data_IF_775435389583
#
_entry.id   IF_775435389583
#
_cell.length_a   1.000
_cell.length_b   1.000
_cell.length_c   1.000
_cell.angle_alpha   90.00
_cell.angle_beta   90.00
_cell.angle_gamma   90.00
#
_symmetry.space_group_name_H-M   'P 1'
#
loop_
_entity.id
_entity.type
_entity.pdbx_description
1 polymer ?
#
# COMPACT_ATOMS: atom_id res chain seq x y z
N UNK A 1 19.96 20.39 7.05
CA UNK A 1 19.22 20.78 6.14
C UNK A 1 18.69 19.18 5.52
N UNK A 2 19.82 18.36 5.30
CA UNK A 2 19.21 17.08 5.01
C UNK A 2 18.54 16.14 5.65
N UNK A 3 18.15 16.29 7.42
CA UNK A 3 17.49 15.55 7.89
C UNK A 3 15.72 16.28 7.57
N UNK A 4 15.95 17.63 7.65
CA UNK A 4 14.87 18.72 7.46
C UNK A 4 14.05 18.18 5.55
N UNK A 5 15.12 17.90 4.95
CA UNK A 5 14.30 17.67 3.87
C UNK A 5 13.89 15.93 3.60
N UNK A 6 14.63 15.31 4.25
CA UNK A 6 14.16 13.63 4.50
C UNK A 6 12.86 13.63 4.95
N UNK A 7 12.45 14.51 6.27
CA UNK A 7 11.27 14.44 7.50
C UNK A 7 10.38 14.56 6.27
N UNK A 8 10.71 16.14 5.19
CA UNK A 8 9.87 16.66 4.59
C UNK A 8 9.22 15.85 3.69
N UNK A 9 9.84 15.21 2.73
CA UNK A 9 9.43 14.13 1.90
C UNK A 9 8.46 12.93 2.39
N UNK A 10 9.02 12.55 3.64
CA UNK A 10 8.48 11.74 4.09
C UNK A 10 7.18 11.34 4.81
N UNK A 11 6.86 12.53 5.21
CA UNK A 11 5.49 13.90 5.47
C UNK A 11 4.39 13.53 4.17
N UNK A 12 4.79 14.44 3.22
CA UNK A 12 4.22 14.22 2.10
C UNK A 12 4.19 13.14 1.70
N UNK A 13 4.75 12.02 1.83
CA UNK A 13 4.43 10.79 1.06
C UNK A 13 3.64 10.42 2.15
N UNK A 14 3.67 9.99 3.50
CA UNK A 14 2.94 9.33 4.38
C UNK A 14 1.41 10.19 4.38
N UNK A 15 1.48 11.50 5.01
CA UNK A 15 0.25 12.40 5.35
C UNK A 15 -0.49 12.58 4.61
N UNK A 16 -0.24 12.94 3.17
CA UNK A 16 -0.42 13.81 2.34
C UNK A 16 -0.65 12.91 1.10
N UNK A 17 -0.46 11.61 1.07
CA UNK A 17 0.07 10.59 0.15
C UNK A 17 0.29 11.28 -1.73
N UNK A 18 1.50 13.03 -1.09
CA UNK A 18 2.07 13.38 -2.69
C UNK A 18 2.62 12.17 -3.97
N UNK A 19 2.77 12.33 -4.73
CA UNK A 19 3.63 11.33 -5.88
C UNK A 19 4.93 12.32 -5.72
N UNK A 20 5.78 11.38 -6.50
CA UNK A 20 7.10 12.28 -6.73
C UNK A 20 6.99 13.56 -7.86
N UNK A 21 6.07 13.35 -8.69
CA UNK A 21 6.41 15.27 -9.14
C UNK A 21 6.02 16.18 -8.24
N UNK A 22 4.94 16.22 -7.68
CA UNK A 22 4.48 16.92 -6.62
C UNK A 22 5.78 17.20 -5.63
N UNK A 23 5.75 16.12 -4.77
CA UNK A 23 7.22 16.43 -3.83
C UNK A 23 8.68 17.35 -4.80
N UNK A 24 8.61 16.73 -5.66
CA UNK A 24 9.79 17.16 -6.67
C UNK A 24 10.07 18.90 -6.92
N UNK A 25 8.12 19.14 -7.26
CA UNK A 25 8.03 21.01 -7.62
C UNK A 25 8.24 21.29 -6.25
N UNK A 26 7.53 20.84 -4.86
CA UNK A 26 8.19 21.52 -3.85
C UNK A 26 9.47 21.54 -3.29
N UNK A 27 10.15 20.60 -3.44
CA UNK A 27 11.38 20.80 -3.15
C UNK A 27 12.43 21.74 -4.02
N UNK A 28 12.16 22.01 -5.25
CA UNK A 28 12.39 22.92 -5.85
C UNK A 28 11.84 24.33 -5.42
N UNK A 29 10.90 24.49 -4.37
CA UNK A 29 10.27 25.71 -4.11
C UNK A 29 11.69 26.35 -3.16
N UNK A 30 11.50 24.70 -2.61
CA UNK A 30 12.28 24.99 -0.88
C UNK A 30 14.17 25.70 -0.94
N UNK A 31 14.49 24.66 -2.14
CA UNK A 31 16.08 24.82 -2.95
C UNK A 31 16.35 25.89 -3.42
N UNK A 32 15.84 26.09 -4.31
CA UNK A 32 16.02 27.14 -5.42
C UNK A 32 14.80 28.35 -5.73
N UNK A 33 14.05 29.12 -4.60
CA UNK A 33 13.33 29.64 -4.57
C UNK A 33 13.20 30.79 -6.09
N UNK A 34 14.11 30.95 -6.51
CA UNK A 34 14.30 31.62 -8.04
C UNK A 34 13.60 31.03 -8.57
N UNK A 35 13.51 29.84 -9.25
CA UNK A 35 12.48 28.98 -10.02
C UNK A 35 11.06 29.13 -9.70
N UNK A 36 10.38 30.26 -8.89
CA UNK A 36 9.33 30.54 -9.17
C UNK A 36 8.70 31.91 -9.27
N UNK A 37 10.31 32.56 -9.22
CA UNK A 37 9.98 34.14 -9.34
C UNK A 37 9.99 34.61 -11.05
N UNK A 38 9.21 35.29 -11.43
CA UNK A 38 9.12 36.20 -12.16
C UNK A 38 9.63 37.05 -12.95
N UNK A 39 11.28 37.12 -12.82
CA UNK A 39 12.23 38.07 -13.11
C UNK A 39 12.97 37.34 -14.47
N UNK A 40 13.34 38.26 -15.49
CA UNK A 40 14.02 37.35 -16.94
C UNK A 40 15.57 37.21 -16.43
N UNK A 41 16.30 37.38 -15.22
CA UNK A 41 17.33 36.91 -15.33
C UNK A 41 17.47 35.30 -14.36
N UNK A 42 16.26 34.99 -13.70
CA UNK A 42 15.57 33.71 -13.39
C UNK A 42 15.20 32.55 -14.15
N UNK A 43 15.03 33.68 -15.51
CA UNK A 43 14.67 32.32 -16.74
C UNK A 43 15.90 31.89 -17.30
N UNK A 44 16.46 32.85 -17.30
CA UNK A 44 18.30 32.29 -18.11
C UNK A 44 19.05 31.44 -16.67
N UNK A 45 18.80 31.59 -15.77
CA UNK A 45 19.40 30.49 -14.70
C UNK A 45 18.21 29.37 -15.18
N UNK A 46 17.69 29.04 -14.87
CA UNK A 46 16.64 28.14 -15.15
C UNK A 46 16.46 27.08 -16.10
N UNK A 47 16.60 27.83 -16.96
CA UNK A 47 17.28 27.48 -18.90
C UNK A 47 18.53 26.41 -18.32
N UNK A 48 19.21 26.87 -18.07
CA UNK A 48 20.89 26.36 -17.70
C UNK A 48 20.86 25.38 -16.78
N UNK A 49 20.58 25.82 -15.80
CA UNK A 49 20.58 24.57 -14.44
C UNK A 49 19.62 23.62 -14.12
N UNK A 50 18.22 23.50 -15.03
CA UNK A 50 16.87 22.35 -15.12
C UNK A 50 17.68 20.99 -15.12
N UNK A 51 18.67 20.78 -16.01
CA UNK A 51 18.73 18.95 -15.72
C UNK A 51 19.82 18.99 -14.51
N UNK A 52 20.53 19.96 -13.85
CA UNK A 52 21.31 19.31 -12.80
C UNK A 52 20.33 19.61 -11.56
N UNK A 53 19.35 20.23 -11.65
CA UNK A 53 18.77 21.01 -10.38
C UNK A 53 17.54 19.21 -10.36
N UNK A 54 16.90 18.67 -11.79
CA UNK A 54 16.08 17.90 -11.88
C UNK A 54 17.18 16.59 -11.25
N UNK A 55 18.33 16.55 -11.51
CA UNK A 55 18.96 15.25 -11.10
C UNK A 55 19.43 15.50 -9.65
N UNK A 56 19.29 16.37 -9.03
CA UNK A 56 19.82 17.12 -7.93
C UNK A 56 18.24 16.08 -7.01
N UNK A 57 17.06 16.66 -6.98
CA UNK A 57 15.88 16.52 -6.71
C UNK A 57 15.80 14.86 -6.88
N UNK A 58 16.02 14.27 -7.57
CA UNK A 58 16.08 13.00 -7.94
C UNK A 58 16.87 12.35 -7.20
N UNK A 59 17.99 12.74 -7.17
CA UNK A 59 18.60 12.02 -5.94
C UNK A 59 18.25 12.10 -4.43
N UNK A 60 17.84 13.34 -4.30
CA UNK A 60 17.26 13.67 -3.04
C UNK A 60 15.58 13.04 -2.50
N UNK A 61 15.14 12.46 -3.64
CA UNK A 61 13.72 11.49 -3.59
C UNK A 61 14.05 9.92 -3.32
N UNK A 62 15.04 9.12 -3.67
CA UNK A 62 15.87 8.37 -4.08
C UNK A 62 16.93 7.60 -2.73
N UNK A 63 16.76 8.85 -1.84
CA UNK A 63 18.09 8.44 -1.04
C UNK A 63 17.75 7.25 -0.33
N UNK A 64 18.78 6.44 -0.04
CA UNK A 64 18.81 5.40 1.09
C UNK A 64 18.57 5.51 2.19
N UNK A 65 18.74 6.51 2.92
CA UNK A 65 17.63 7.22 4.31
C UNK A 65 16.72 7.43 4.21
N UNK A 66 15.98 7.78 3.11
CA UNK A 66 14.54 8.26 2.82
C UNK A 66 13.68 6.87 3.45
N UNK A 67 14.46 5.73 3.17
CA UNK A 67 13.40 4.38 3.68
C UNK A 67 13.25 5.13 5.07
N UNK A 68 14.16 5.51 6.14
CA UNK A 68 13.62 5.25 7.63
C UNK A 68 13.18 6.65 8.45
N UNK A 69 13.15 7.54 7.41
CA UNK A 69 12.26 8.38 7.81
C UNK A 69 10.80 8.05 7.35
N UNK A 70 10.62 7.48 6.03
CA UNK A 70 9.17 7.25 5.93
C UNK A 70 8.95 6.33 6.95
N UNK A 71 9.67 5.37 7.44
CA UNK A 71 9.10 4.28 7.78
C UNK A 71 8.25 4.74 9.12
N UNK A 72 9.37 6.04 10.21
CA UNK A 72 8.94 7.03 11.02
C UNK A 72 7.83 7.66 10.69
N UNK A 73 7.81 8.15 9.86
CA UNK A 73 6.49 9.13 9.44
C UNK A 73 5.23 7.94 9.33
N UNK A 74 5.37 7.42 8.53
CA UNK A 74 4.26 6.68 8.37
C UNK A 74 3.59 5.79 9.96
N UNK A 75 4.53 5.55 10.74
CA UNK A 75 4.23 5.44 12.18
C UNK A 75 3.06 6.13 12.76
N UNK A 76 3.60 7.38 12.84
CA UNK A 76 3.08 8.91 13.54
C UNK A 76 1.97 9.57 12.66
N UNK A 77 2.07 9.22 11.54
CA UNK A 77 0.61 9.89 10.68
C UNK A 77 -0.73 9.59 11.25
N UNK A 78 -0.85 8.17 11.96
CA UNK A 78 -1.84 7.54 12.40
C UNK A 78 -2.43 8.79 13.32
N UNK A 79 -1.50 9.49 14.22
CA UNK A 79 -2.31 9.87 15.27
C UNK A 79 -2.84 11.66 14.67
N UNK A 80 -1.83 12.32 13.26
CA UNK A 80 -2.47 13.38 12.81
C UNK A 80 -3.74 13.17 12.23
N UNK A 81 -3.84 11.68 11.40
CA UNK A 81 -5.24 11.91 10.76
C UNK A 81 -6.32 11.29 11.72
N UNK A 82 -5.98 11.24 12.90
CA UNK A 82 -7.14 11.11 13.54
C UNK A 82 -7.20 12.40 14.54
N UNK A 83 -6.43 13.05 14.94
CA UNK A 83 -6.64 14.83 15.22
C UNK A 83 -7.60 15.15 14.01
N UNK A 84 -7.20 15.18 12.72
CA UNK A 84 -8.26 15.56 11.84
C UNK A 84 -9.32 14.93 11.95
N UNK A 85 -10.04 14.01 11.39
CA UNK A 85 -11.16 13.01 12.38
C UNK A 85 -12.08 13.60 13.45
N UNK A 86 -10.79 14.07 14.24
CA UNK A 86 -11.73 14.32 15.49
C UNK A 86 -12.22 15.61 15.44
N UNK A 87 -11.92 16.96 14.65
CA UNK A 87 -11.86 17.92 14.61
C UNK A 87 -13.18 18.08 13.37
N UNK A 88 -13.12 17.36 12.34
CA UNK A 88 -14.56 16.74 11.72
C UNK A 88 -15.76 16.29 12.45
N UNK A 89 -15.08 15.50 13.73
CA UNK A 89 -16.49 15.24 14.52
C UNK A 89 -16.86 16.26 15.32
N UNK A 90 -15.88 17.35 15.71
CA UNK A 90 -16.73 18.04 16.39
C UNK A 90 -17.27 19.35 15.85
N UNK A 91 -17.25 19.77 14.74
CA UNK A 91 -17.51 20.69 13.56
C UNK A 91 -16.40 21.39 13.56
N UNK A 92 -16.28 22.15 12.35
CA UNK A 92 -14.80 22.85 12.03
C UNK A 92 -15.20 24.25 12.76
N UNK A 93 -16.00 24.50 13.78
CA UNK A 93 -16.32 25.90 14.27
C UNK A 93 -14.79 26.17 15.27
N UNK A 94 -13.74 26.70 15.51
CA UNK A 94 -12.87 27.03 15.86
C UNK A 94 -13.16 27.63 17.67
N UNK A 95 -14.78 28.03 17.79
CA UNK A 95 -14.49 27.98 19.50
C UNK A 95 -14.99 26.25 20.34
N UNK A 96 -15.90 25.78 19.66
CA UNK A 96 -16.15 24.16 19.71
C UNK A 96 -15.03 23.59 19.76
N UNK A 97 -14.04 23.60 18.84
CA UNK A 97 -12.66 22.75 18.93
C UNK A 97 -11.81 23.68 20.08
N UNK A 98 -11.56 24.45 20.47
CA UNK A 98 -10.76 24.80 21.59
C UNK A 98 -11.66 24.06 22.33
N UNK A 99 -12.64 24.24 23.03
CA UNK A 99 -13.40 24.09 24.08
C UNK A 99 -13.10 22.58 24.59
N UNK A 100 -13.45 21.48 23.05
CA UNK A 100 -13.12 19.97 23.37
C UNK A 100 -11.84 19.69 23.46
N UNK A 101 -11.15 20.32 22.77
CA UNK A 101 -9.57 19.98 23.52
C UNK A 101 -9.20 20.48 24.46
N UNK A 102 -9.46 21.96 25.23
CA UNK A 102 -9.04 21.88 26.35
C UNK A 102 -9.29 20.80 27.49
N UNK A 103 -10.05 20.21 27.32
CA UNK A 103 -11.05 19.58 28.75
C UNK A 103 -10.48 17.96 28.07
N UNK A 104 -9.50 17.17 28.72
CA UNK A 104 -8.75 15.74 28.79
C UNK A 104 -9.79 14.95 28.75
N UNK A 105 -11.33 15.14 29.15
CA UNK A 105 -11.92 13.22 29.82
C UNK A 105 -12.90 13.87 28.04
N UNK A 106 -13.61 14.81 27.21
CA UNK A 106 -13.85 14.88 26.41
C UNK A 106 -12.91 14.47 25.58
N UNK A 107 -11.69 14.98 25.21
CA UNK A 107 -11.01 14.68 24.16
C UNK A 107 -10.83 13.33 24.39
N UNK A 108 -10.54 12.46 25.54
CA UNK A 108 -10.29 10.46 25.55
C UNK A 108 -11.92 10.36 24.86
N UNK A 109 -13.05 10.82 25.17
CA UNK A 109 -14.26 10.18 24.51
C UNK A 109 -14.47 10.14 23.12
N UNK A 110 -13.35 11.41 23.05
CA UNK A 110 -13.72 11.52 21.25
C UNK A 110 -12.54 10.69 20.78
N UNK A 111 -11.85 10.75 20.80
CA UNK A 111 -10.56 9.96 20.68
C UNK A 111 -11.59 8.46 20.32
N UNK A 112 -11.75 7.72 21.54
CA UNK A 112 -12.08 6.56 21.47
C UNK A 112 -13.48 5.85 20.49
N UNK A 113 -14.59 7.43 19.94
CA UNK A 113 -15.60 7.36 19.42
C UNK A 113 -14.86 7.10 17.69
N UNK A 114 -13.59 8.28 17.45
CA UNK A 114 -13.20 8.11 16.27
C UNK A 114 -12.58 7.04 15.89
N UNK A 115 -11.59 6.69 17.20
CA UNK A 115 -10.49 5.55 16.26
C UNK A 115 -11.22 3.75 16.39
N UNK A 116 -12.75 3.66 17.54
CA UNK A 116 -13.37 2.85 17.14
C UNK A 116 -14.01 2.44 15.63
N UNK A 117 -14.72 3.92 15.39
CA UNK A 117 -15.06 3.91 14.04
C UNK A 117 -14.29 3.85 12.86
N UNK A 118 -12.87 4.18 12.49
CA UNK A 118 -11.65 3.88 11.69
C UNK A 118 -11.44 2.48 11.77
N UNK A 119 -11.43 1.94 13.37
CA UNK A 119 -10.93 0.50 13.15
C UNK A 119 -12.54 -0.04 12.31
N UNK A 120 -13.01 -0.06 12.24
CA UNK A 120 -14.69 -0.39 11.93
C UNK A 120 -14.28 -0.15 9.93
N UNK A 121 -14.09 0.64 9.88
CA UNK A 121 -14.15 0.92 8.53
C UNK A 121 -13.28 0.34 7.74
N UNK A 122 -12.03 0.58 8.55
CA UNK A 122 -10.45 -0.08 8.19
C UNK A 122 -11.51 -1.88 7.66
N UNK A 123 -11.50 -1.98 8.84
CA UNK A 123 -12.04 -4.20 8.44
C UNK A 123 -13.04 -3.90 7.35
N UNK A 124 -13.77 -3.07 7.29
CA UNK A 124 -15.00 -3.07 5.71
C UNK A 124 -14.06 -2.66 4.71
N UNK A 125 -12.59 -1.91 4.70
CA UNK A 125 -12.46 -1.31 3.75
C UNK A 125 -11.04 -2.76 3.31
N UNK A 126 -10.33 -3.14 4.17
CA UNK A 126 -9.50 -4.60 3.99
C UNK A 126 -10.44 -5.96 3.50
N UNK A 127 -11.68 -5.96 3.87
CA UNK A 127 -12.28 -7.00 3.65
C UNK A 127 -12.91 -6.45 1.94
N UNK A 128 -13.54 -5.55 2.04
CA UNK A 128 -13.76 -5.36 0.27
C UNK A 128 -12.75 -5.06 -0.44
N UNK A 129 -11.18 -4.72 -0.16
CA UNK A 129 -10.24 -4.56 -1.10
C UNK A 129 -9.79 -6.04 -1.21
N UNK A 130 -10.04 -7.31 -0.12
CA UNK A 130 -9.68 -8.42 -0.16
C UNK A 130 -10.85 -9.61 -1.83
N UNK A 131 -11.89 -8.65 -1.43
CA UNK A 131 -12.91 -9.28 -2.79
C UNK A 131 -13.04 -9.08 -3.67
N UNK A 132 -12.81 -7.46 -3.90
CA UNK A 132 -12.53 -6.94 -5.24
C UNK A 132 -10.84 -7.27 -5.90
N UNK A 133 -9.57 -7.64 -4.87
CA UNK A 133 -8.73 -8.71 -5.62
C UNK A 133 -8.76 -9.62 -6.35
N UNK A 134 -9.20 -10.87 -5.29
CA UNK A 134 -9.59 -11.64 -5.60
C UNK A 134 -10.45 -11.94 -6.72
N UNK A 135 -11.87 -11.15 -6.96
CA UNK A 135 -12.15 -10.98 -8.21
C UNK A 135 -11.34 -10.44 -9.81
N UNK A 136 -10.68 -9.60 -9.34
CA UNK A 136 -10.17 -9.12 -9.99
C UNK A 136 -8.57 -9.79 -10.87
N UNK A 137 -8.35 -10.69 -9.75
CA UNK A 137 -7.46 -11.90 -9.90
C UNK A 137 -8.44 -13.25 -10.74
N UNK A 138 -9.07 -13.49 -10.45
CA UNK A 138 -10.21 -14.33 -11.02
C UNK A 138 -10.35 -13.78 -12.43
N UNK A 139 -11.00 -13.00 -13.03
CA UNK A 139 -11.60 -12.39 -14.41
C UNK A 139 -10.34 -12.05 -14.84
N UNK A 140 -9.30 -11.53 -14.67
CA UNK A 140 -7.63 -11.58 -14.96
C UNK A 140 -6.97 -12.98 -15.62
N UNK A 141 -7.20 -13.78 -14.73
CA UNK A 141 -7.02 -15.11 -14.78
C UNK A 141 -7.66 -15.81 -15.99
N UNK A 142 -9.34 -15.53 -16.13
CA UNK A 142 -9.95 -15.65 -17.07
C UNK A 142 -9.36 -15.25 -18.48
N UNK A 143 -9.43 -14.15 -18.63
CA UNK A 143 -8.96 -13.21 -19.89
C UNK A 143 -7.50 -13.62 -20.19
N UNK A 144 -6.57 -14.14 -18.80
CA UNK A 144 -5.26 -14.85 -19.90
C UNK A 144 -5.31 -15.77 -20.42
N UNK A 145 -6.16 -16.30 -19.68
CA UNK A 145 -6.57 -17.89 -20.39
C UNK A 145 -7.09 -17.86 -21.87
N UNK A 146 -8.19 -17.09 -21.99
CA UNK A 146 -8.97 -16.89 -23.48
C UNK A 146 -7.53 -16.16 -24.45
N UNK A 147 -7.56 -15.22 -24.59
CA UNK A 147 -5.76 -14.41 -24.85
C UNK A 147 -4.73 -15.20 -25.09
N UNK A 148 -4.12 -15.94 -24.09
CA UNK A 148 -2.66 -16.47 -24.63
C UNK A 148 -2.89 -18.01 -24.12
N UNK A 149 -3.35 -18.25 -22.79
CA UNK A 149 -3.04 -20.08 -22.88
C UNK A 149 -3.90 -20.89 -23.55
N UNK A 150 -5.60 -20.65 -23.99
CA UNK A 150 -6.12 -21.47 -24.56
C UNK A 150 -5.71 -21.47 -26.08
N UNK A 151 -5.27 -20.52 -26.97
CA UNK A 151 -4.41 -20.25 -27.95
C UNK A 151 -3.00 -21.24 -28.27
N UNK A 152 -2.64 -21.41 -27.17
CA UNK A 152 -1.07 -21.38 -26.61
C UNK A 152 -1.33 -23.46 -26.67
N UNK A 153 -1.86 -23.68 -25.45
CA UNK A 153 -2.80 -25.38 -25.96
C UNK A 153 -3.36 -25.72 -26.74
N UNK A 154 -3.88 -25.22 -27.47
CA UNK A 154 -4.82 -25.43 -28.69
C UNK A 154 -3.86 -26.14 -29.54
N UNK A 155 -2.22 -25.10 -29.79
CA UNK A 155 -1.38 -25.08 -30.41
C UNK A 155 -0.51 -25.92 -30.26
N UNK A 156 -0.33 -26.31 -28.81
CA UNK A 156 0.77 -27.36 -28.22
C UNK A 156 -0.10 -28.90 -28.52
N UNK A 157 -1.24 -28.69 -28.92
CA UNK A 157 -2.15 -30.29 -28.78
C UNK A 157 -2.40 -30.68 -27.75
N UNK A 158 -2.57 -30.18 -26.63
CA UNK A 158 -2.97 -30.89 -25.07
C UNK A 158 -4.68 -30.49 -25.05
N UNK A 159 -5.02 -31.22 -24.65
CA UNK A 159 -6.64 -31.43 -24.52
C UNK A 159 -7.13 -30.60 -23.75
N UNK A 160 -8.07 -29.71 -23.81
CA UNK A 160 -9.05 -28.75 -23.31
C UNK A 160 -9.50 -29.45 -21.96
N UNK A 161 -9.42 -29.20 -20.59
CA UNK A 161 -10.36 -29.47 -19.24
C UNK A 161 -10.39 -28.43 -18.90
N UNK A 162 -11.87 -28.30 -18.57
CA UNK A 162 -12.57 -27.39 -18.00
C UNK A 162 -12.16 -27.27 -16.44
N UNK A 163 -11.97 -28.37 -15.75
CA UNK A 163 -11.49 -28.85 -14.19
C UNK A 163 -10.01 -27.46 -14.07
N UNK A 164 -9.56 -28.04 -15.28
CA UNK A 164 -8.01 -27.60 -14.94
C UNK A 164 -7.93 -25.96 -15.18
N UNK A 165 -8.99 -25.60 -16.54
CA UNK A 165 -9.07 -24.06 -15.96
C UNK A 165 -9.60 -23.37 -14.77
N UNK A 166 -11.12 -24.34 -14.45
CA UNK A 166 -11.00 -24.09 -12.82
C UNK A 166 -10.32 -24.21 -12.02
N UNK A 167 -9.18 -24.96 -11.84
CA UNK A 167 -8.33 -24.78 -10.44
C UNK A 167 -6.97 -23.90 -10.56
N UNK A 168 -6.98 -23.62 -12.23
CA UNK A 168 -5.78 -22.32 -12.85
C UNK A 168 -6.61 -20.76 -11.83
N UNK A 169 -7.48 -20.93 -12.46
CA UNK A 169 -8.35 -19.66 -11.41
C UNK A 169 -8.82 -19.43 -9.96
N UNK A 170 -8.94 -20.64 -9.34
CA UNK A 170 -9.15 -20.99 -8.00
C UNK A 170 -8.28 -20.95 -7.10
N UNK A 171 -6.56 -21.23 -7.76
CA UNK A 171 -5.70 -21.36 -6.67
C UNK A 171 -4.94 -20.30 -6.66
N UNK A 172 -5.04 -19.29 -7.76
CA UNK A 172 -4.57 -17.33 -7.02
C UNK A 172 -5.52 -17.08 -6.02
N UNK A 173 -7.15 -17.59 -6.51
CA UNK A 173 -7.94 -16.67 -5.49
C UNK A 173 -8.14 -17.30 -4.11
N UNK A 174 -7.79 -18.52 -3.93
CA UNK A 174 -7.83 -19.15 -2.51
C UNK A 174 -6.73 -18.60 -1.41
N UNK A 175 -5.28 -18.43 -2.48
CA UNK A 175 -4.41 -18.03 -1.59
C UNK A 175 -4.48 -16.50 -1.58
N UNK A 176 -5.04 -15.83 -2.22
CA UNK A 176 -5.55 -14.46 -2.06
C UNK A 176 -6.11 -14.20 -1.01
N UNK A 177 -7.15 -15.37 -0.73
CA UNK A 177 -8.33 -14.83 -0.03
C UNK A 177 -7.79 -15.49 1.48
N UNK A 178 -6.94 -16.38 1.49
CA UNK A 178 -6.25 -17.00 2.78
C UNK A 178 -5.29 -16.01 3.55
N UNK A 179 -4.47 -15.30 2.73
CA UNK A 179 -3.50 -14.27 2.64
C UNK A 179 -4.39 -13.33 3.82
N UNK A 180 -5.33 -12.48 3.00
CA UNK A 180 -6.12 -11.29 3.58
C UNK A 180 -7.08 -11.78 5.04
N UNK A 181 -7.41 -12.81 4.84
CA UNK A 181 -8.02 -13.82 5.77
C UNK A 181 -7.15 -13.50 7.05
N UNK A 182 -5.53 -13.94 7.02
CA UNK A 182 -4.79 -13.74 7.74
C UNK A 182 -4.34 -11.95 8.45
N UNK A 183 -4.70 -11.26 7.81
CA UNK A 183 -4.30 -9.85 7.96
C UNK A 183 -5.57 -9.62 8.79
N UNK A 184 -4.95 -8.74 9.80
CA UNK A 184 -5.67 -8.30 10.83
C UNK A 184 -5.78 -7.14 11.44
N UNK A 185 -6.81 -6.39 11.88
CA UNK A 185 -6.69 -4.67 11.98
C UNK A 185 -6.00 -4.74 13.43
N UNK A 186 -5.48 -4.05 13.71
CA UNK A 186 -4.48 -3.52 14.83
C UNK A 186 -4.62 -4.09 16.54
N UNK A 187 -3.80 -4.22 16.78
CA UNK A 187 -4.17 -5.15 18.38
C UNK A 187 -4.77 -4.01 19.15
N UNK A 188 -5.85 -4.06 20.08
CA UNK A 188 -6.39 -3.41 21.69
C UNK A 188 -5.29 -2.75 22.12
N UNK A 189 -3.83 -3.38 22.42
CA UNK A 189 -3.48 -2.44 22.99
C UNK A 189 -2.60 -1.11 22.21
N UNK A 190 -2.62 -1.05 20.80
CA UNK A 190 -2.52 0.16 19.95
C UNK A 190 -3.56 1.43 20.64
N UNK A 191 -4.28 1.43 21.22
CA UNK A 191 -5.40 2.07 21.50
C UNK A 191 -4.57 3.43 22.64
N UNK A 192 -4.32 2.48 23.67
CA UNK A 192 -3.25 3.33 24.58
C UNK A 192 -2.33 4.24 23.90
N UNK A 193 -1.18 3.81 23.40
CA UNK A 193 -0.20 4.64 22.47
C UNK A 193 -0.25 5.79 21.85
N UNK A 194 -1.62 5.38 21.29
CA UNK A 194 -2.59 6.40 20.00
C UNK A 194 -2.66 7.71 21.01
N UNK A 195 -4.14 7.36 21.59
CA UNK A 195 -4.32 8.34 22.96
C UNK A 195 -2.77 8.94 23.53
N UNK A 196 -2.09 8.33 23.84
CA UNK A 196 -0.60 9.30 24.34
C UNK A 196 -0.26 9.89 23.17
N UNK A 197 0.18 9.51 22.12
CA UNK A 197 0.36 10.58 21.10
C UNK A 197 0.01 11.52 20.53
N UNK A 198 -1.62 11.70 20.33
CA UNK A 198 -2.09 12.56 20.02
C UNK A 198 -2.18 13.63 21.54
N UNK A 199 -2.04 12.97 22.67
CA UNK A 199 -1.83 14.17 23.32
C UNK A 199 -0.99 15.34 23.86
N UNK A 200 0.30 14.08 23.19
CA UNK A 200 1.67 14.90 23.49
C UNK A 200 1.59 15.90 22.12
N UNK A 201 0.76 15.93 21.12
CA UNK A 201 0.54 16.54 19.73
C UNK A 201 -0.28 18.28 20.69
N UNK A 202 -0.87 17.45 20.98
CA UNK A 202 -2.33 18.40 21.53
C UNK A 202 -1.84 19.55 22.51
N UNK A 203 -1.27 18.50 23.35
CA UNK A 203 -0.85 19.58 24.89
C UNK A 203 0.56 20.23 24.91
N UNK A 204 1.18 20.02 24.05
CA UNK A 204 2.76 19.91 23.28
C UNK A 204 3.38 19.42 24.60
N UNK A 205 3.04 18.18 25.21
CA UNK A 205 4.03 17.77 25.87
C UNK A 205 5.60 17.86 25.66
N UNK A 206 6.59 18.07 26.71
CA UNK A 206 7.81 18.56 26.51
C UNK A 206 8.56 17.30 26.14
N UNK A 207 8.06 16.36 26.43
CA UNK A 207 8.47 14.78 26.03
C UNK A 207 9.16 14.27 24.26
N UNK A 208 10.33 15.43 24.09
CA UNK A 208 10.91 15.15 23.29
C UNK A 208 11.29 13.75 22.31
N UNK A 209 10.82 13.21 22.27
CA UNK A 209 10.87 11.89 21.60
C UNK A 209 11.81 11.60 20.68
N UNK A 210 13.52 11.08 21.33
CA UNK A 210 14.80 11.18 20.35
C UNK A 210 14.81 10.15 19.21
N UNK A 211 13.96 9.89 18.08
CA UNK A 211 14.06 8.93 17.38
C UNK A 211 15.44 8.67 16.77
N UNK A 212 16.05 7.60 17.59
CA UNK A 212 17.22 7.11 16.70
C UNK A 212 17.63 6.36 15.31
N UNK A 213 17.48 7.21 14.39
CA UNK A 213 17.71 6.72 13.13
C UNK A 213 18.87 6.47 13.32
N UNK A 214 19.08 4.65 13.26
CA UNK A 214 20.26 4.04 13.27
C UNK A 214 21.22 4.03 11.41
N UNK A 215 21.41 4.88 11.06
CA UNK A 215 21.93 5.35 9.79
C UNK A 215 22.98 4.27 9.37
N UNK A 216 23.55 3.42 10.40
CA UNK A 216 24.76 2.13 9.51
C UNK A 216 24.46 1.73 11.33
N UNK A 217 23.73 0.77 11.26
CA UNK A 217 23.82 -0.57 12.25
C UNK A 217 24.99 -1.22 11.35
N UNK A 218 26.12 -1.31 11.62
CA UNK A 218 26.90 -2.73 11.33
C UNK A 218 26.11 -3.96 11.23
N UNK A 219 25.84 -4.06 9.89
CA UNK A 219 25.05 -5.56 10.13
C UNK A 219 25.88 -6.60 9.99
N UNK A 220 25.99 -7.14 10.73
CA UNK A 220 27.16 -8.25 10.83
C UNK A 220 26.73 -9.29 9.43
N UNK A 221 27.76 -8.72 8.57
CA UNK A 221 27.64 -9.18 6.81
C UNK A 221 27.52 -11.04 7.13
N UNK A 222 27.95 -11.66 8.03
CA UNK A 222 27.42 -13.31 8.37
C UNK A 222 26.44 -13.15 8.47
N UNK A 223 25.63 -12.74 9.67
CA UNK A 223 24.11 -12.68 10.00
C UNK A 223 23.31 -11.83 8.62
N UNK A 224 23.84 -10.96 7.83
CA UNK A 224 23.04 -10.93 6.90
C UNK A 224 23.07 -11.81 5.93
N UNK A 225 24.01 -12.55 5.44
CA UNK A 225 24.56 -13.25 4.45
C UNK A 225 23.33 -14.19 4.67
N UNK A 226 23.62 -14.90 5.42
CA UNK A 226 22.38 -16.14 6.44
C UNK A 226 20.86 -16.03 6.21
N UNK A 227 20.09 -14.81 6.62
CA UNK A 227 19.23 -14.00 6.21
C UNK A 227 18.67 -13.77 4.97
N UNK A 228 19.80 -13.57 4.33
CA UNK A 228 19.43 -13.44 2.61
C UNK A 228 19.44 -14.67 2.00
N UNK A 229 20.13 -16.17 2.63
CA UNK A 229 19.84 -17.41 1.83
C UNK A 229 18.92 -17.93 2.57
N UNK A 230 18.35 -18.43 3.62
CA UNK A 230 17.16 -18.43 4.34
C UNK A 230 16.22 -17.51 3.42
N UNK A 231 15.90 -16.16 3.12
CA UNK A 231 14.95 -15.91 2.37
C UNK A 231 15.08 -16.70 1.23
N UNK A 232 16.55 -16.43 0.58
CA UNK A 232 15.79 -17.07 -0.71
C UNK A 232 15.74 -18.57 -1.06
N UNK A 233 15.78 -19.28 -0.07
CA UNK A 233 15.67 -20.57 0.09
C UNK A 233 13.95 -20.63 0.62
N UNK A 234 13.13 -19.57 0.96
CA UNK A 234 11.87 -19.56 1.39
C UNK A 234 11.15 -19.38 0.35
N UNK A 235 11.66 -18.24 -0.43
CA UNK A 235 11.22 -17.96 -1.88
C UNK A 235 11.50 -19.15 -2.67
N UNK A 236 12.09 -19.96 -2.97
CA UNK A 236 12.09 -21.16 -3.78
C UNK A 236 11.31 -21.95 -3.35
N UNK A 237 11.48 -22.47 -1.83
CA UNK A 237 10.30 -22.91 -1.41
C UNK A 237 8.93 -23.06 -1.82
N UNK A 238 8.60 -21.61 -1.26
CA UNK A 238 7.24 -21.04 -1.84
C UNK A 238 6.68 -21.37 -3.33
N UNK A 239 7.91 -21.00 -4.08
CA UNK A 239 7.63 -21.27 -5.93
C UNK A 239 7.46 -22.41 -5.98
N UNK A 240 8.02 -23.46 -6.04
CA UNK A 240 8.14 -24.66 -5.60
C UNK A 240 6.67 -25.65 -5.22
N UNK A 241 6.64 -25.05 -3.79
CA UNK A 241 5.50 -25.78 -3.05
C UNK A 241 3.87 -25.09 -4.22
N UNK A 242 4.31 -23.71 -4.82
CA UNK A 242 2.78 -23.53 -5.62
C UNK A 242 2.96 -24.16 -6.94
N UNK A 243 3.91 -24.25 -7.73
CA UNK A 243 4.26 -25.36 -9.13
C UNK A 243 3.79 -26.65 -8.60
N UNK A 244 4.19 -27.19 -7.03
CA UNK A 244 3.74 -28.59 -6.69
C UNK A 244 1.92 -28.65 -6.88
N UNK A 245 1.70 -27.84 -6.43
CA UNK A 245 0.08 -27.46 -6.15
C UNK A 245 -0.64 -27.66 -7.70
N UNK A 246 0.14 -26.61 -8.51
CA UNK A 246 -0.17 -26.98 -9.97
C UNK A 246 -0.03 -28.44 -10.34
N UNK A 247 1.04 -28.76 -10.48
CA UNK A 247 1.36 -29.71 -10.50
C UNK A 247 0.25 -31.32 -10.38
N UNK A 248 -0.27 -31.22 -8.76
CA UNK A 248 -0.90 -32.30 -8.43
C UNK A 248 -2.49 -31.98 -8.98
N UNK A 249 -2.69 -30.16 -9.06
CA UNK A 249 -4.03 -30.39 -10.11
C UNK A 249 -3.80 -30.33 -11.80
N UNK A 250 -3.27 -31.01 -11.72
CA UNK A 250 -3.30 -31.37 -13.47
C UNK A 250 -2.87 -30.19 -14.62
N UNK A 251 -2.62 -29.33 -13.95
CA UNK A 251 -2.50 -27.91 -15.12
C UNK A 251 -1.57 -28.07 -16.44
N UNK A 252 -1.85 -27.99 -17.36
CA UNK A 252 -0.80 -28.11 -18.47
C UNK A 252 0.77 -27.36 -18.17
N UNK A 253 1.88 -28.04 -18.75
CA UNK A 253 3.28 -27.25 -17.98
C UNK A 253 3.15 -26.01 -18.64
N UNK A 254 2.47 -25.90 -19.50
CA UNK A 254 2.98 -24.06 -20.29
C UNK A 254 2.27 -23.16 -19.40
N UNK A 255 0.88 -23.67 -18.65
CA UNK A 255 -0.18 -23.08 -17.82
C UNK A 255 1.02 -22.70 -16.35
N UNK A 256 1.17 -23.67 -16.09
CA UNK A 256 2.30 -23.86 -14.76
C UNK A 256 3.11 -23.02 -14.44
N UNK A 257 3.70 -21.98 -15.27
CA UNK A 257 4.81 -21.01 -15.04
C UNK A 257 4.10 -20.13 -14.86
N UNK A 258 3.39 -19.37 -15.51
CA UNK A 258 2.78 -18.44 -15.99
C UNK A 258 2.02 -18.53 -14.82
N UNK A 259 0.93 -19.48 -14.12
CA UNK A 259 0.12 -19.71 -12.86
C UNK A 259 0.72 -19.15 -11.54
N UNK A 260 2.53 -19.81 -11.55
CA UNK A 260 3.08 -19.93 -10.36
C UNK A 260 3.27 -18.47 -10.21
N UNK A 261 3.96 -17.67 -11.43
CA UNK A 261 4.21 -16.27 -11.60
C UNK A 261 3.26 -15.46 -11.22
N UNK A 262 2.05 -15.56 -11.38
CA UNK A 262 0.85 -14.38 -11.23
C UNK A 262 0.19 -15.14 -10.17
N UNK A 263 0.46 -16.12 -9.33
CA UNK A 263 0.87 -16.06 -7.82
C UNK A 263 1.44 -15.87 -7.12
N UNK A 264 2.94 -15.42 -7.33
CA UNK A 264 3.78 -14.60 -6.65
C UNK A 264 3.41 -13.31 -6.50
N UNK A 265 2.59 -12.68 -7.58
CA UNK A 265 2.20 -11.18 -7.79
C UNK A 265 0.77 -11.05 -6.85
N UNK A 266 0.13 -11.81 -6.44
CA UNK A 266 -0.77 -11.97 -5.47
C UNK A 266 -0.38 -11.84 -4.45
N UNK A 267 0.88 -12.33 -3.83
CA UNK A 267 1.02 -12.49 -2.77
C UNK A 267 1.87 -11.25 -2.36
N UNK A 268 2.49 -10.80 -3.89
CA UNK A 268 2.58 -9.05 -3.70
C UNK A 268 1.49 -7.81 -3.68
N UNK A 269 0.37 -8.40 -3.83
CA UNK A 269 -1.00 -7.43 -4.43
C UNK A 269 -1.48 -7.52 -2.58
N UNK A 270 -1.26 -8.91 -2.30
CA UNK A 270 -1.34 -8.92 -0.50
C UNK A 270 -0.37 -8.15 0.81
N UNK A 271 0.67 -8.37 0.23
CA UNK A 271 1.41 -7.03 1.14
C UNK A 271 1.14 -5.07 1.29
N UNK A 272 0.42 -4.86 -0.17
CA UNK A 272 -0.10 -3.73 -0.62
C UNK A 272 -1.28 -3.73 0.68
N UNK A 273 -2.36 -4.03 0.56
CA UNK A 273 -3.80 -4.67 1.89
C UNK A 273 -3.02 -4.72 3.07
N UNK A 274 -1.94 -5.45 3.37
CA UNK A 274 -1.62 -5.47 4.90
C UNK A 274 -0.47 -4.23 5.17
N UNK A 275 0.16 -3.27 4.20
CA UNK A 275 0.16 -1.98 4.58
C UNK A 275 -0.63 -1.49 5.01
N UNK A 276 -2.36 -1.05 4.49
CA UNK A 276 -3.19 -0.55 4.75
C UNK A 276 -3.85 -0.89 5.91
N UNK A 277 -3.76 -2.24 6.56
CA UNK A 277 -4.35 -2.91 7.91
C UNK A 277 -3.42 -1.55 8.96
N UNK A 278 -2.10 -1.63 8.75
CA UNK A 278 -1.45 -1.23 9.62
C UNK A 278 -1.54 0.74 9.30
N UNK A 279 -2.53 1.20 8.72
CA UNK A 279 -3.15 3.00 8.64
C UNK A 279 -2.97 3.61 10.16
N UNK A 280 -3.50 2.98 11.31
CA UNK A 280 -4.17 3.10 12.30
C UNK A 280 -3.12 2.94 13.32
N UNK A 281 -1.83 1.65 13.19
CA UNK A 281 -0.96 1.25 13.90
C UNK A 281 0.25 1.90 14.49
N UNK A 282 0.28 2.34 15.63
CA UNK A 282 1.83 3.18 16.00
C UNK A 282 2.61 1.80 16.80
N UNK A 283 1.90 1.47 17.59
CA UNK A 283 2.75 0.19 18.36
C UNK A 283 1.76 -1.43 17.38
N UNK A 284 2.94 -2.31 17.10
CA UNK A 284 2.45 -3.35 16.61
C UNK A 284 3.08 -4.47 17.26
N UNK A 285 2.38 -5.24 18.01
CA UNK A 285 3.26 -6.39 18.95
C UNK A 285 2.85 -7.53 17.26
N UNK A 286 3.88 -7.63 17.00
CA UNK A 286 4.46 -8.69 16.01
C UNK A 286 3.59 -9.79 17.15
N UNK A 287 2.50 -10.83 15.42
CA UNK A 287 2.37 -12.56 16.57
C UNK A 287 3.01 -13.07 15.77
N UNK A 288 3.49 -14.11 16.50
CA UNK A 288 3.95 -15.26 16.02
C UNK A 288 3.68 -15.97 14.86
N UNK A 289 2.31 -16.34 14.67
CA UNK A 289 1.91 -16.48 13.33
C UNK A 289 1.53 -15.68 12.52
N UNK A 290 1.95 -14.28 12.66
CA UNK A 290 2.30 -13.39 11.58
C UNK A 290 3.32 -13.24 11.14
N UNK A 291 4.51 -13.53 11.84
CA UNK A 291 6.20 -14.36 11.81
C UNK A 291 5.99 -14.66 11.17
N UNK A 292 5.71 -15.97 11.34
CA UNK A 292 5.42 -17.32 10.68
C UNK A 292 5.43 -17.16 8.86
N UNK A 293 4.10 -16.45 8.86
CA UNK A 293 3.45 -16.34 7.62
C UNK A 293 4.67 -15.24 6.93
N UNK A 294 5.10 -14.12 7.15
CA UNK A 294 5.70 -13.23 6.81
C UNK A 294 7.54 -14.02 6.16
N UNK A 295 7.91 -14.86 6.81
CA UNK A 295 8.98 -15.29 6.36
C UNK A 295 8.88 -16.30 4.89
N UNK A 296 7.72 -16.86 4.91
CA UNK A 296 7.21 -17.35 3.36
C UNK A 296 6.54 -16.20 2.47
N UNK A 297 5.85 -15.09 2.98
CA UNK A 297 5.01 -14.44 2.00
C UNK A 297 5.84 -13.61 1.67
N UNK A 298 7.14 -12.64 2.29
CA UNK A 298 7.88 -11.52 2.29
C UNK A 298 8.84 -12.33 0.84
N UNK A 299 9.41 -13.19 0.54
CA UNK A 299 10.30 -13.57 -0.54
C UNK A 299 9.25 -13.69 -1.70
N UNK A 300 7.99 -14.23 -1.86
CA UNK A 300 7.37 -15.04 -2.36
C UNK A 300 7.06 -13.02 -3.20
N UNK A 301 6.17 -12.37 -2.25
CA UNK A 301 5.77 -10.81 -2.57
C UNK A 301 7.17 -10.08 -3.32
N UNK A 302 8.37 -10.48 -2.70
CA UNK A 302 9.41 -9.49 -3.84
C UNK A 302 9.84 -10.11 -5.26
N UNK A 303 9.48 -11.55 -5.38
CA UNK A 303 9.57 -11.90 -6.56
C UNK A 303 8.32 -11.52 -7.60
N UNK A 304 6.78 -11.37 -6.84
CA UNK A 304 5.56 -10.89 -7.36
C UNK A 304 6.12 -9.36 -7.79
N UNK A 305 6.77 -8.36 -7.24
CA UNK A 305 6.97 -7.17 -7.32
C UNK A 305 8.04 -7.37 -8.37
N UNK A 306 9.36 -8.10 -8.50
CA UNK A 306 9.89 -7.62 -9.40
C UNK A 306 9.07 -8.05 -11.05
N UNK A 307 8.00 -9.01 -10.92
CA UNK A 307 7.55 -9.27 -12.26
C UNK A 307 6.81 -8.42 -12.53
N UNK A 308 5.69 -7.92 -11.54
CA UNK A 308 4.93 -6.68 -11.68
C UNK A 308 5.83 -5.29 -12.38
N UNK A 309 6.63 -5.12 -11.52
CA UNK A 309 7.40 -4.07 -11.87
C UNK A 309 8.31 -4.20 -13.49
N UNK A 310 8.95 -5.39 -13.75
CA UNK A 310 9.40 -5.80 -14.94
C UNK A 310 7.51 -5.83 -16.42
N UNK A 311 6.70 -6.04 -16.21
CA UNK A 311 5.57 -5.52 -16.92
C UNK A 311 4.51 -4.29 -17.23
N UNK A 312 5.39 -3.82 -15.70
CA UNK A 312 4.83 -1.86 -16.23
C UNK A 312 5.50 -1.47 -17.19
N UNK A 313 7.14 -1.70 -17.49
CA UNK A 313 7.66 -1.36 -18.14
C UNK A 313 7.29 -1.87 -19.97
N UNK A 314 6.54 -2.42 -20.01
CA UNK A 314 6.26 -2.42 -21.47
C UNK A 314 4.56 -1.91 -21.38
N UNK A 315 4.87 -1.02 -22.32
CA UNK A 315 3.35 0.49 -22.05
C UNK A 315 2.44 -0.69 -22.45
N UNK A 316 2.28 -1.51 -23.53
CA UNK A 316 1.12 -2.34 -24.33
C UNK A 316 0.17 -3.22 -22.97
N UNK A 317 1.20 -3.68 -21.86
CA UNK A 317 0.67 -4.43 -20.97
C UNK A 317 0.29 -3.26 -20.18
N UNK A 318 0.45 -2.21 -19.83
CA UNK A 318 0.20 -1.80 -19.01
C UNK A 318 -1.27 -0.73 -19.20
N UNK A 319 -1.38 -0.28 -20.88
CA UNK A 319 -2.76 0.15 -21.29
C UNK A 319 -3.77 -1.23 -21.44
N UNK A 320 -3.22 -2.50 -21.72
CA UNK A 320 -4.02 -3.18 -21.53
C UNK A 320 -4.94 -3.89 -20.17
N UNK A 321 -3.46 -3.22 -18.99
CA UNK A 321 -4.15 -3.90 -17.56
C UNK A 321 -5.12 -2.40 -17.07
N UNK A 322 -5.19 -1.37 -17.78
CA UNK A 322 -5.90 -0.12 -17.50
C UNK A 322 -7.45 -0.26 -18.12
N UNK A 323 -7.09 -1.42 -19.11
CA UNK A 323 -8.45 -1.55 -20.26
C UNK A 323 -8.94 -2.57 -19.44
N UNK A 324 -8.71 -3.59 -18.77
CA UNK A 324 -8.75 -5.05 -18.39
C UNK A 324 -9.61 -5.08 -16.66
N UNK A 325 -8.55 -3.86 -15.94
CA UNK A 325 -8.22 -3.75 -14.74
C UNK A 325 -9.76 -2.27 -14.23
N UNK A 326 -9.00 -1.43 -14.82
CA UNK A 326 -9.51 0.02 -14.61
C UNK A 326 -10.92 0.52 -14.54
N UNK A 327 -11.16 0.03 -16.06
CA UNK A 327 -12.23 -0.14 -17.14
C UNK A 327 -13.79 -0.81 -16.31
N UNK A 328 -13.51 -2.03 -16.48
CA UNK A 328 -14.63 -2.85 -15.37
C UNK A 328 -14.95 -2.25 -14.20
N UNK A 329 -14.01 -2.27 -13.12
CA UNK A 329 -13.47 -1.83 -12.42
C UNK A 329 -14.51 -0.11 -11.68
N UNK A 330 -14.24 0.46 -12.36
CA UNK A 330 -14.62 2.27 -12.47
C UNK A 330 -15.92 2.02 -12.89
N UNK A 331 -16.46 1.31 -14.03
CA UNK A 331 -17.36 1.07 -14.26
C UNK A 331 -18.43 0.57 -13.15
N UNK A 332 -18.21 -0.42 -12.64
CA UNK A 332 -18.59 -0.99 -11.78
C UNK A 332 -19.03 -0.29 -10.09
N UNK A 333 -17.99 0.44 -10.01
CA UNK A 333 -17.93 1.52 -8.82
C UNK A 333 -18.73 2.50 -9.15
N UNK A 334 -18.92 2.95 -10.20
CA UNK A 334 -19.95 4.42 -11.09
C UNK A 334 -21.40 3.57 -11.01
N UNK A 335 -21.95 2.05 -11.28
CA UNK A 335 -23.18 1.77 -11.47
C UNK A 335 -23.07 1.53 -9.91
N UNK A 336 -22.56 1.17 -9.10
CA UNK A 336 -22.95 0.92 -7.10
C UNK A 336 -22.75 2.48 -6.99
N UNK A 337 -22.30 3.38 -7.31
CA UNK A 337 -22.64 4.95 -6.92
C UNK A 337 -24.32 5.48 -7.45
N UNK A 338 -23.87 5.47 -8.28
CA UNK A 338 -25.11 5.91 -9.48
C UNK A 338 -26.53 5.07 -8.36
N UNK A 339 -26.52 3.85 -8.70
CA UNK A 339 -27.35 2.62 -7.89
C UNK A 339 -27.70 3.71 -6.22
N UNK A 340 -26.86 3.71 -5.47
CA UNK A 340 -26.92 4.79 -4.37
C UNK A 340 -27.56 5.84 -4.47
N UNK A 341 -27.32 7.13 -5.49
CA UNK A 341 -27.80 8.00 -5.74
C UNK A 341 -28.82 7.85 -6.42
N UNK A 342 -29.92 6.80 -7.22
CA UNK A 342 -31.22 6.83 -7.70
C UNK A 342 -31.53 6.39 -6.01
N UNK A 343 -31.34 5.28 -5.22
CA UNK A 343 -32.16 5.11 -3.86
C UNK A 343 -32.37 6.42 -2.97
N UNK A 344 -31.50 7.00 -3.27
CA UNK A 344 -31.71 8.51 -2.54
C UNK A 344 -32.71 9.06 -2.60
N UNK A 345 -32.68 9.39 -4.35
CA UNK A 345 -33.74 10.22 -4.65
C UNK A 345 -34.96 9.42 -5.21
N UNK A 346 -35.23 8.02 -4.72
CA UNK A 346 -36.68 7.56 -4.61
C UNK A 346 -36.90 7.43 -3.37
N UNK A 347 -36.10 7.69 -2.45
CA UNK A 347 -36.01 7.89 -0.93
C UNK A 347 -36.80 9.17 -0.55
N UNK A 348 -36.29 9.97 -1.16
CA UNK A 348 -36.72 11.73 -1.28
C UNK A 348 -38.02 11.81 -1.96
N UNK A 349 -38.16 11.21 -2.82
CA UNK A 349 -39.69 11.33 -3.46
C UNK A 349 -40.78 10.56 -2.25
N UNK A 350 -40.63 9.82 -1.86
CA UNK A 350 -41.38 8.98 -0.42
C UNK A 350 -41.58 9.63 0.79
N UNK A 351 -41.35 11.07 0.83
CA UNK A 351 -41.64 12.25 1.71
C UNK A 351 -42.01 12.92 1.85
#
# INVERSE_FOLDING_TARGET
>A
MEKFLQTYIAVHRTLYNFDNPIIAFNLIKIKYPFWVKEDPKSVKQVTEQAVEIRQEIEKDLEKPLGKGFFQIAAKYDAAYRLINDITDEINDTPSMVKANYADEEKLDKLIETVYDRRRKNLKKKLFRSAIYSTLSIFVAGGASFIIFEGPVARWAGVPFSILTLFFDLLIPSFVMFLLVLAIRPPHPNNFPVVVKEIKKIVYHQAEEDVYELALNKKKNKFLHALFVIISTLFGLAGLALIFWVYKIAKVPWTSMYIDTVFTAMVFFAATAIKATSKEITIQDKGNILESFLDLFSVPMAKIGQWFSNKWREYNIVSALFTALVDTPFSAIIRLVEDWRNFLKEKSAEIH
#
